data_IF_833065122521
#
_entry.id   IF_833065122521
#
_cell.length_a   1.000
_cell.length_b   1.000
_cell.length_c   1.000
_cell.angle_alpha   90.00
_cell.angle_beta   90.00
_cell.angle_gamma   90.00
#
_symmetry.space_group_name_H-M   'P 1'
#
loop_
_entity.id
_entity.type
_entity.pdbx_description
1 polymer ?
#
# COMPACT_ATOMS: atom_id res chain seq x y z
N UNK A 1 6.15 29.67 -10.22
CA UNK A 1 5.26 28.12 -10.71
C UNK A 1 4.99 28.47 -11.92
N UNK A 2 5.35 28.00 -13.15
CA UNK A 2 4.66 28.22 -14.48
C UNK A 2 3.82 27.00 -14.88
N UNK A 3 2.43 26.79 -14.53
CA UNK A 3 1.57 25.51 -14.71
C UNK A 3 1.00 25.68 -16.28
N UNK A 4 1.60 24.73 -17.05
CA UNK A 4 1.89 24.42 -18.38
C UNK A 4 0.15 24.12 -18.98
N UNK A 5 -0.77 24.25 -18.33
CA UNK A 5 -2.21 23.81 -18.92
C UNK A 5 -2.80 25.04 -19.45
N UNK A 6 -3.55 24.86 -20.91
CA UNK A 6 -4.32 25.91 -21.58
C UNK A 6 -5.48 26.47 -20.45
N UNK A 7 -5.51 27.40 -20.28
CA UNK A 7 -6.33 27.74 -19.47
C UNK A 7 -8.28 27.68 -20.21
N UNK A 8 -8.65 27.13 -21.05
CA UNK A 8 -9.78 26.57 -21.38
C UNK A 8 -9.67 25.09 -21.44
N UNK A 9 -9.12 24.24 -19.73
CA UNK A 9 -9.36 23.19 -19.85
C UNK A 9 -9.74 23.09 -18.41
N UNK A 10 -9.75 23.84 -17.51
CA UNK A 10 -9.94 23.93 -16.10
C UNK A 10 -11.72 23.62 -15.95
N UNK A 11 -11.65 21.94 -15.19
CA UNK A 11 -12.83 21.36 -15.01
C UNK A 11 -13.39 22.62 -13.91
N UNK A 12 -15.18 23.00 -14.52
CA UNK A 12 -15.70 24.02 -13.14
C UNK A 12 -15.71 22.99 -12.16
N UNK A 13 -15.44 22.43 -11.62
CA UNK A 13 -15.12 21.50 -10.13
C UNK A 13 -13.51 20.53 -10.60
N UNK A 14 -12.83 20.70 -10.11
CA UNK A 14 -11.82 19.39 -10.01
C UNK A 14 -11.93 18.63 -8.65
N UNK A 15 -13.44 17.66 -9.50
CA UNK A 15 -13.54 16.37 -8.65
C UNK A 15 -12.36 15.39 -8.13
N UNK A 16 -11.32 16.15 -7.36
CA UNK A 16 -10.28 14.69 -6.80
C UNK A 16 -11.63 14.01 -6.08
N UNK A 17 -11.76 12.73 -6.68
CA UNK A 17 -11.67 11.57 -6.10
C UNK A 17 -10.83 11.23 -4.94
N UNK A 18 -11.10 11.60 -3.45
CA UNK A 18 -10.33 11.31 -2.52
C UNK A 18 -10.91 9.96 -2.49
N UNK A 19 -9.88 8.97 -2.14
CA UNK A 19 -10.12 7.95 -1.71
C UNK A 19 -10.11 7.43 -0.30
N UNK A 20 -10.82 7.75 0.37
CA UNK A 20 -11.16 7.77 2.04
C UNK A 20 -10.86 6.80 2.72
N UNK A 21 -11.14 5.66 2.16
CA UNK A 21 -10.17 4.30 3.02
C UNK A 21 -9.02 4.92 3.32
N UNK A 22 -8.29 4.89 1.62
CA UNK A 22 -6.63 5.35 1.94
C UNK A 22 -6.48 6.72 2.59
N UNK A 23 -6.96 7.17 2.82
CA UNK A 23 -7.03 8.56 4.31
C UNK A 23 -7.01 8.30 5.13
N UNK A 24 -8.10 7.55 5.56
CA UNK A 24 -8.53 7.24 7.29
C UNK A 24 -7.39 5.70 7.27
N UNK A 25 -6.51 5.13 6.46
CA UNK A 25 -5.15 4.36 6.95
C UNK A 25 -4.19 5.04 7.24
N UNK A 26 -3.99 6.28 6.31
CA UNK A 26 -3.29 7.25 6.52
C UNK A 26 -3.04 7.99 8.22
N UNK A 27 -3.98 8.40 8.61
CA UNK A 27 -4.58 9.26 10.00
C UNK A 27 -4.30 8.17 10.80
N UNK A 28 -4.83 7.06 10.84
CA UNK A 28 -4.74 5.66 11.90
C UNK A 28 -3.14 5.49 12.02
N UNK A 29 -2.41 5.40 10.90
CA UNK A 29 -1.26 4.90 11.13
C UNK A 29 -0.14 6.41 11.90
N UNK A 30 -0.36 7.59 11.04
CA UNK A 30 -0.16 8.54 12.10
C UNK A 30 -0.25 8.50 13.53
N UNK A 31 -1.70 8.26 14.03
CA UNK A 31 -1.85 8.04 15.06
C UNK A 31 -1.42 7.03 16.01
N UNK A 32 -0.77 5.66 15.43
CA UNK A 32 -0.01 5.33 16.03
C UNK A 32 1.32 4.93 16.24
N UNK A 33 1.90 6.10 15.29
CA UNK A 33 3.58 6.91 15.39
C UNK A 33 3.72 7.48 16.29
N UNK A 34 2.50 8.34 16.42
CA UNK A 34 2.73 9.13 17.70
C UNK A 34 1.98 9.02 19.21
N UNK A 35 1.35 7.52 19.21
CA UNK A 35 1.47 6.79 20.35
C UNK A 35 2.85 6.39 20.66
N UNK A 36 3.31 5.90 19.57
CA UNK A 36 4.17 5.17 20.05
C UNK A 36 5.84 6.31 20.32
N UNK A 37 5.64 7.31 19.87
CA UNK A 37 6.80 8.60 20.21
C UNK A 37 6.15 9.52 21.80
N UNK A 38 5.26 8.75 21.78
CA UNK A 38 4.52 9.30 23.48
C UNK A 38 4.85 7.96 24.45
N UNK A 39 5.08 6.58 24.56
CA UNK A 39 5.69 6.05 24.72
C UNK A 39 7.42 5.81 25.13
N UNK A 40 7.62 6.02 23.95
CA UNK A 40 9.38 6.40 24.02
C UNK A 40 9.44 7.40 25.54
N UNK A 41 10.09 6.41 26.49
CA UNK A 41 10.49 7.30 27.35
C UNK A 41 11.77 7.88 27.02
N UNK A 42 13.13 8.05 26.72
CA UNK A 42 13.95 8.48 26.26
C UNK A 42 14.60 8.30 24.76
N UNK A 43 15.37 9.19 24.37
CA UNK A 43 15.75 9.30 22.65
C UNK A 43 16.13 7.97 22.10
N UNK A 44 17.15 7.09 23.03
CA UNK A 44 17.65 5.83 23.03
C UNK A 44 17.15 5.01 22.95
N UNK A 45 15.55 4.85 23.51
CA UNK A 45 14.24 3.66 22.94
C UNK A 45 14.34 3.89 21.23
N UNK A 46 14.41 5.15 20.87
CA UNK A 46 14.52 5.18 19.28
C UNK A 46 15.26 4.61 18.46
N UNK A 47 16.41 4.59 18.73
CA UNK A 47 17.32 3.94 18.39
C UNK A 47 17.21 2.21 18.30
N UNK A 48 16.54 1.49 19.33
CA UNK A 48 16.46 0.35 19.40
C UNK A 48 14.92 -0.13 18.82
N UNK A 49 14.11 0.97 18.92
CA UNK A 49 12.72 0.88 17.55
C UNK A 49 12.88 0.98 16.34
N UNK A 50 14.20 1.30 15.77
CA UNK A 50 14.82 1.31 14.17
C UNK A 50 15.43 0.55 13.46
N UNK A 51 16.11 -0.82 14.82
CA UNK A 51 16.57 -1.79 14.37
C UNK A 51 15.54 -2.84 14.09
N UNK A 52 14.07 -2.62 14.54
CA UNK A 52 12.98 -3.50 13.52
C UNK A 52 13.29 -3.33 12.01
N UNK A 53 13.48 -4.45 11.65
CA UNK A 53 14.51 -4.59 10.57
C UNK A 53 13.57 -3.41 9.34
N UNK A 54 13.95 -3.05 8.49
CA UNK A 54 13.42 -1.45 7.64
C UNK A 54 12.45 -1.57 6.58
N UNK A 55 11.32 -2.77 7.44
CA UNK A 55 9.54 -2.83 6.43
C UNK A 55 9.30 -1.50 6.68
N UNK A 56 9.84 -0.47 7.70
CA UNK A 56 8.62 0.69 8.02
C UNK A 56 9.51 1.97 7.59
N UNK A 57 10.85 1.45 7.20
CA UNK A 57 11.21 3.00 6.55
C UNK A 57 11.14 2.66 4.78
N UNK A 58 11.24 1.11 4.67
CA UNK A 58 10.75 0.58 2.88
C UNK A 58 9.32 0.93 3.05
N UNK A 59 8.76 0.82 3.69
CA UNK A 59 7.18 1.19 3.73
C UNK A 59 6.84 3.35 3.55
N UNK A 60 7.63 3.95 4.03
CA UNK A 60 7.84 4.92 4.17
C UNK A 60 8.22 5.76 2.73
N UNK A 61 8.73 5.03 2.21
CA UNK A 61 9.61 5.15 1.08
C UNK A 61 8.49 4.66 -0.30
N UNK A 62 7.88 3.89 0.06
CA UNK A 62 7.00 3.68 -1.15
C UNK A 62 5.51 4.12 -0.78
N UNK A 63 5.37 5.30 0.02
CA UNK A 63 4.22 5.85 0.34
C UNK A 63 3.28 6.73 -0.93
N UNK A 64 4.72 6.62 -2.14
CA UNK A 64 4.44 8.01 -2.94
C UNK A 64 4.18 6.81 -4.02
N UNK A 65 4.62 5.46 -4.13
CA UNK A 65 3.87 4.79 -5.53
C UNK A 65 2.41 4.59 -5.06
N UNK A 66 2.26 4.28 -6.16
CA UNK A 66 0.68 4.42 -7.17
C UNK A 66 -0.08 2.85 -6.40
N UNK A 67 -1.05 2.57 -5.75
CA UNK A 67 -1.35 1.31 -5.47
C UNK A 67 -0.83 0.30 -6.51
N UNK A 68 -0.72 -1.11 -5.77
CA UNK A 68 -0.27 -1.72 -6.99
C UNK A 68 -1.43 -2.86 -7.66
N UNK A 69 -1.91 -2.16 -8.68
CA UNK A 69 -2.50 -2.48 -9.37
C UNK A 69 -2.07 -4.38 -9.93
N UNK A 70 -3.30 -5.45 -9.57
CA UNK A 70 -3.22 -6.61 -10.24
C UNK A 70 -2.07 -7.19 -11.12
N UNK A 71 -3.22 -7.07 -12.70
CA UNK A 71 -2.80 -7.22 -13.55
C UNK A 71 -0.91 -6.05 -13.58
N UNK A 72 -0.92 -5.28 -13.21
CA UNK A 72 0.44 -5.18 -13.48
C UNK A 72 1.14 -5.23 -12.72
N UNK A 73 1.15 -5.83 -11.39
CA UNK A 73 1.89 -6.71 -11.08
C UNK A 73 2.23 -8.06 -11.57
N UNK A 74 1.16 -8.95 -12.26
CA UNK A 74 1.45 -10.47 -13.09
C UNK A 74 2.66 -9.77 -14.14
N UNK A 75 2.50 -8.35 -14.67
CA UNK A 75 3.31 -8.24 -16.16
C UNK A 75 4.45 -7.88 -15.49
N UNK A 76 4.68 -7.26 -14.42
CA UNK A 76 6.06 -6.81 -14.03
C UNK A 76 6.73 -8.25 -13.14
N UNK A 77 5.97 -9.01 -12.75
CA UNK A 77 6.58 -10.38 -11.99
C UNK A 77 6.79 -11.54 -13.48
N UNK A 78 6.16 -11.69 -14.63
CA UNK A 78 6.03 -12.20 -15.33
C UNK A 78 5.21 -13.61 -15.09
N UNK A 79 4.47 -13.26 -14.12
CA UNK A 79 3.43 -14.57 -13.38
C UNK A 79 2.54 -15.24 -14.80
N UNK A 80 2.28 -16.12 -15.20
CA UNK A 80 1.55 -16.52 -15.97
C UNK A 80 0.74 -16.82 -15.09
N UNK A 81 -0.54 -16.55 -16.58
CA UNK A 81 -2.26 -16.19 -15.37
C UNK A 81 -3.45 -17.09 -16.41
N UNK A 82 -2.59 -18.68 -17.48
CA UNK A 82 -3.08 -18.55 -18.62
C UNK A 82 -4.42 -20.14 -17.74
N UNK A 83 -3.93 -20.13 -16.72
CA UNK A 83 -4.88 -21.31 -15.79
C UNK A 83 -5.26 -20.67 -14.46
N UNK A 84 -6.21 -21.35 -13.82
CA UNK A 84 -7.05 -20.82 -12.54
C UNK A 84 -6.38 -20.88 -11.86
N UNK A 85 -5.21 -22.01 -11.51
CA UNK A 85 -4.56 -22.48 -10.57
C UNK A 85 -3.09 -21.33 -10.48
N UNK A 86 -2.45 -21.16 -11.73
CA UNK A 86 -2.21 -20.34 -12.16
C UNK A 86 -2.41 -18.51 -11.59
N UNK A 87 -3.33 -18.45 -11.93
CA UNK A 87 -4.49 -16.95 -11.28
C UNK A 87 -4.25 -17.30 -9.70
N UNK A 88 -4.53 -18.04 -8.92
CA UNK A 88 -4.43 -18.53 -7.85
C UNK A 88 -3.37 -18.00 -6.74
N UNK A 89 -1.89 -18.44 -7.41
CA UNK A 89 -0.71 -18.03 -7.27
C UNK A 89 -0.03 -16.84 -7.14
N UNK A 90 -0.56 -16.42 -8.75
CA UNK A 90 -0.41 -14.89 -8.85
C UNK A 90 -1.25 -13.88 -7.76
N UNK A 91 -2.66 -14.47 -7.27
CA UNK A 91 -3.74 -13.35 -6.29
C UNK A 91 -2.39 -13.49 -5.29
N UNK A 92 -2.19 -14.97 -4.41
CA UNK A 92 -1.36 -14.97 -2.93
C UNK A 92 -0.36 -14.20 -3.00
N UNK A 93 0.51 -14.25 -4.04
CA UNK A 93 1.59 -13.17 -4.81
C UNK A 93 1.69 -11.75 -4.11
N UNK A 94 -0.10 -11.71 -5.13
CA UNK A 94 0.26 -10.09 -5.24
C UNK A 94 -0.67 -9.42 -3.68
N UNK A 95 -0.99 -10.18 -3.15
CA UNK A 95 -1.78 -9.92 -1.74
C UNK A 95 -0.56 -10.01 -0.87
N UNK A 96 0.24 -11.09 -1.39
CA UNK A 96 1.52 -10.89 0.18
C UNK A 96 2.58 -9.82 0.07
N UNK A 97 2.31 -8.83 -1.83
CA UNK A 97 3.04 -7.58 -2.06
C UNK A 97 2.05 -6.94 -1.24
N UNK A 98 1.30 -6.70 -1.69
CA UNK A 98 0.51 -5.86 -0.82
C UNK A 98 1.10 -5.30 0.65
N UNK A 99 0.79 -6.59 1.33
CA UNK A 99 1.00 -6.72 2.50
C UNK A 99 2.35 -5.95 3.01
N UNK A 100 3.51 -6.83 2.36
CA UNK A 100 4.76 -6.17 2.13
C UNK A 100 4.67 -4.70 1.97
N UNK A 101 4.14 -4.36 1.02
CA UNK A 101 3.84 -2.88 1.01
C UNK A 101 3.27 -1.99 1.95
N UNK A 102 2.49 -2.83 2.81
CA UNK A 102 1.69 -2.15 3.67
C UNK A 102 0.11 -1.44 3.21
N UNK A 103 -0.08 -1.90 1.80
CA UNK A 103 -1.68 -1.19 1.30
C UNK A 103 -2.83 -2.21 1.77
N UNK A 104 -2.15 -3.26 2.92
CA UNK A 104 -3.49 -4.18 3.74
C UNK A 104 -2.78 -4.28 4.68
N UNK A 105 -3.38 -4.17 6.05
CA UNK A 105 -2.74 -4.27 7.31
C UNK A 105 -2.63 -5.51 8.04
N UNK A 106 -3.71 -6.63 7.03
CA UNK A 106 -3.65 -7.96 7.80
C UNK A 106 -3.39 -8.72 6.30
N UNK A 107 -3.42 -9.78 6.78
CA UNK A 107 -3.36 -11.17 6.17
C UNK A 107 -4.51 -11.84 5.22
N UNK A 108 -4.44 -11.82 4.05
CA UNK A 108 -5.61 -12.44 3.48
C UNK A 108 -6.05 -13.93 4.06
N UNK A 109 -7.15 -13.87 3.94
CA UNK A 109 -6.92 -15.85 4.24
C UNK A 109 -7.58 -15.95 3.30
N UNK A 110 -7.59 -17.60 3.28
CA UNK A 110 -7.76 -18.67 2.11
C UNK A 110 -9.11 -18.60 1.26
N UNK A 111 -10.10 -18.07 2.38
CA UNK A 111 -11.25 -17.71 1.59
C UNK A 111 -11.51 -16.34 0.63
N UNK A 112 -9.95 -15.39 1.03
CA UNK A 112 -10.15 -14.15 -0.02
C UNK A 112 -9.93 -13.83 -1.51
N UNK A 113 -9.66 -15.45 -2.16
CA UNK A 113 -9.14 -15.78 -3.38
C UNK A 113 -10.02 -15.92 -4.00
N UNK A 114 -10.44 -15.00 -5.01
CA UNK A 114 -11.67 -15.71 -5.72
C UNK A 114 -10.94 -16.56 -6.75
N UNK A 115 -10.61 -16.94 -7.25
CA UNK A 115 -9.71 -17.87 -8.23
C UNK A 115 -9.69 -19.28 -7.54
N UNK A 116 -10.12 -19.70 -6.18
CA UNK A 116 -10.52 -20.63 -5.73
C UNK A 116 -11.45 -21.49 -5.68
N UNK A 117 -11.69 -22.29 -5.60
CA UNK A 117 -13.37 -23.08 -5.67
C UNK A 117 -13.72 -23.06 -4.14
N UNK A 118 -15.10 -22.42 -4.02
CA UNK A 118 -15.35 -22.03 -2.67
C UNK A 118 -16.44 -23.63 -2.27
#
# INVERSE_FOLDING_TARGET
MVDLRPATDWPDTAYVVVNLGRVRAVIDRVAGDLDELARARQVADLDNAAVRPDRRAERRRRMAEPDLEFRTFCTRKRLPASTTYQLEHAWDAWQAQRYLRGEIDQWPVYTDNPYRAR
#
